data_IF_801911128585
#
_entry.id   IF_801911128585
#
_cell.length_a   1.000
_cell.length_b   1.000
_cell.length_c   1.000
_cell.angle_alpha   90.00
_cell.angle_beta   90.00
_cell.angle_gamma   90.00
#
_symmetry.space_group_name_H-M   'P 1'
#
loop_
_entity.id
_entity.type
_entity.pdbx_description
1 polymer ?
#
# COMPACT_ATOMS: atom_id res chain seq x y z
N UNK A 1 21.01 -31.99 -8.94
CA UNK A 1 21.67 -30.70 -9.63
C UNK A 1 21.52 -29.60 -8.79
N UNK A 2 21.88 -29.09 -7.35
CA UNK A 2 21.47 -28.28 -6.43
C UNK A 2 22.54 -27.47 -6.26
N UNK A 3 23.11 -26.88 -7.47
CA UNK A 3 23.83 -26.00 -7.25
C UNK A 3 24.37 -24.40 -8.02
N UNK A 4 23.27 -24.56 -8.78
CA UNK A 4 23.18 -22.87 -9.12
C UNK A 4 21.92 -21.61 -9.13
N UNK A 5 21.59 -22.23 -7.71
CA UNK A 5 20.96 -20.99 -7.38
C UNK A 5 20.94 -19.87 -6.38
N UNK A 6 22.22 -19.90 -5.67
CA UNK A 6 22.49 -19.21 -4.61
C UNK A 6 24.10 -17.98 -5.54
N UNK A 7 24.03 -18.44 -6.83
CA UNK A 7 25.13 -17.81 -7.30
C UNK A 7 24.25 -15.81 -8.50
N UNK A 8 23.12 -16.03 -8.63
CA UNK A 8 22.61 -15.15 -9.21
C UNK A 8 21.79 -13.90 -8.99
N UNK A 9 21.80 -14.10 -7.62
CA UNK A 9 21.04 -12.82 -6.66
C UNK A 9 21.52 -12.53 -5.52
N UNK A 10 22.39 -11.48 -5.21
CA UNK A 10 23.08 -10.62 -4.08
C UNK A 10 22.36 -9.56 -3.99
N UNK A 11 21.27 -9.83 -2.40
CA UNK A 11 20.64 -8.75 -2.11
C UNK A 11 19.61 -7.41 -2.55
N UNK A 12 19.08 -6.85 -1.83
CA UNK A 12 17.59 -6.12 -2.19
C UNK A 12 18.36 -4.76 -2.85
N UNK A 13 19.69 -4.68 -3.37
CA UNK A 13 20.86 -3.06 -3.48
C UNK A 13 20.84 -3.03 -4.42
N UNK A 14 20.34 -4.37 -5.66
CA UNK A 14 20.81 -4.65 -6.61
C UNK A 14 19.65 -4.75 -7.75
N UNK A 15 18.65 -3.83 -7.29
CA UNK A 15 17.40 -3.75 -8.14
C UNK A 15 17.64 -3.08 -9.28
N UNK A 16 17.99 -2.57 -9.50
CA UNK A 16 18.75 -1.78 -10.72
C UNK A 16 18.95 -2.34 -12.10
N UNK A 17 19.83 -3.57 -11.83
CA UNK A 17 19.98 -3.66 -12.45
C UNK A 17 19.29 -5.63 -13.39
N UNK A 18 18.54 -5.45 -13.25
CA UNK A 18 17.28 -6.48 -13.52
C UNK A 18 16.76 -5.74 -14.87
N UNK A 19 16.94 -6.21 -15.77
CA UNK A 19 16.91 -6.16 -17.07
C UNK A 19 15.42 -6.64 -17.31
N UNK A 20 14.12 -6.30 -17.72
CA UNK A 20 13.08 -6.55 -18.20
C UNK A 20 12.75 -7.41 -19.50
N UNK A 21 13.82 -7.90 -20.35
CA UNK A 21 14.05 -8.43 -21.09
C UNK A 21 14.75 -9.74 -20.63
N UNK A 22 15.17 -10.04 -19.58
CA UNK A 22 16.07 -11.46 -19.28
C UNK A 22 14.63 -12.39 -18.60
N UNK A 23 14.61 -13.42 -19.53
CA UNK A 23 13.59 -14.65 -19.34
C UNK A 23 13.09 -15.02 -18.18
N UNK A 24 13.92 -15.09 -17.01
CA UNK A 24 13.75 -15.84 -15.50
C UNK A 24 12.94 -14.53 -15.34
N UNK A 25 13.44 -12.86 -15.33
CA UNK A 25 12.85 -12.01 -14.75
C UNK A 25 10.85 -11.73 -15.32
N UNK A 26 10.79 -12.17 -16.14
CA UNK A 26 9.66 -12.20 -17.04
C UNK A 26 8.76 -13.79 -16.47
N UNK A 27 9.26 -14.70 -15.94
CA UNK A 27 8.76 -15.90 -15.47
C UNK A 27 8.29 -15.94 -14.27
N UNK A 28 9.16 -15.12 -13.27
CA UNK A 28 9.32 -14.49 -12.15
C UNK A 28 8.07 -13.58 -11.42
N UNK A 29 7.70 -12.60 -12.66
CA UNK A 29 6.49 -11.58 -12.29
C UNK A 29 5.47 -12.24 -13.01
N UNK A 30 5.30 -13.40 -13.74
CA UNK A 30 3.91 -13.98 -14.18
C UNK A 30 3.88 -15.09 -12.96
N UNK A 31 4.76 -15.34 -12.26
CA UNK A 31 4.59 -16.43 -11.55
C UNK A 31 4.08 -15.54 -10.33
N UNK A 32 4.61 -14.09 -10.06
CA UNK A 32 3.89 -13.35 -8.89
C UNK A 32 2.76 -12.64 -9.13
N UNK A 33 2.57 -12.95 -10.53
CA UNK A 33 1.01 -12.00 -10.98
C UNK A 33 0.02 -13.14 -10.96
N UNK A 34 0.60 -15.02 -11.01
CA UNK A 34 -0.17 -15.67 -11.01
C UNK A 34 -0.81 -15.71 -9.20
N UNK A 35 0.16 -15.67 -8.59
CA UNK A 35 0.04 -16.24 -7.09
C UNK A 35 -0.44 -14.84 -6.14
N UNK A 36 -0.31 -13.66 -6.38
CA UNK A 36 -0.93 -12.53 -6.45
C UNK A 36 -2.07 -12.11 -6.45
N UNK A 37 -2.99 -12.97 -7.32
CA UNK A 37 -4.42 -12.35 -8.19
C UNK A 37 -4.44 -10.79 -8.32
N UNK A 38 -3.21 -10.55 -9.02
CA UNK A 38 -3.73 -9.18 -9.97
C UNK A 38 -3.31 -9.59 -11.68
N UNK A 39 -4.76 -9.80 -11.78
CA UNK A 39 -5.20 -8.81 -13.29
C UNK A 39 -4.82 -7.83 -13.18
N UNK A 40 -5.11 -7.23 -14.36
CA UNK A 40 -5.46 -6.15 -14.75
C UNK A 40 -6.34 -5.07 -14.47
N UNK A 41 -6.42 -5.32 -13.02
CA UNK A 41 -8.34 -4.85 -12.67
C UNK A 41 -7.59 -3.28 -12.41
N UNK A 42 -7.84 -2.46 -13.77
CA UNK A 42 -8.15 -0.65 -13.61
C UNK A 42 -9.34 -0.96 -12.62
N UNK A 43 -8.72 -0.78 -11.23
CA UNK A 43 -9.81 -0.60 -10.39
C UNK A 43 -9.73 1.47 -10.36
N UNK A 44 -10.19 1.93 -10.89
CA UNK A 44 -10.84 3.29 -10.09
C UNK A 44 -10.37 3.52 -8.79
N UNK A 45 -9.29 4.31 -8.95
CA UNK A 45 -8.81 4.14 -6.94
C UNK A 45 -7.52 4.49 -7.34
N UNK A 46 -6.55 4.47 -6.07
CA UNK A 46 -5.12 4.84 -5.92
C UNK A 46 -4.30 3.45 -6.33
N UNK A 47 -2.97 4.47 -6.85
CA UNK A 47 -2.00 3.26 -7.01
C UNK A 47 -1.71 2.27 -5.99
N UNK A 48 -1.25 1.22 -5.95
CA UNK A 48 -1.05 0.41 -5.07
C UNK A 48 0.45 0.51 -3.76
N UNK A 49 1.11 1.38 -4.66
CA UNK A 49 2.53 2.53 -4.03
C UNK A 49 1.41 3.54 -3.13
N UNK A 50 1.05 4.50 -3.42
CA UNK A 50 0.25 5.20 -3.02
C UNK A 50 -0.64 5.12 -1.55
N UNK A 51 -1.48 3.65 -2.25
CA UNK A 51 -2.33 3.46 -0.54
C UNK A 51 -0.92 2.47 0.34
N UNK A 52 -0.22 1.87 -0.18
CA UNK A 52 1.05 1.56 1.18
C UNK A 52 2.26 2.59 1.54
N UNK A 53 2.22 3.81 0.68
CA UNK A 53 3.00 5.09 1.74
C UNK A 53 2.23 5.86 2.53
N UNK A 54 0.81 5.90 2.29
CA UNK A 54 -0.34 6.32 2.96
C UNK A 54 -0.68 5.66 4.36
N UNK A 55 -1.18 4.48 4.25
CA UNK A 55 -1.37 3.22 5.14
C UNK A 55 0.09 2.92 6.28
N UNK A 56 1.48 2.97 5.83
CA UNK A 56 2.63 3.37 6.27
C UNK A 56 3.11 4.14 7.37
N UNK A 57 2.36 5.58 6.65
CA UNK A 57 2.72 7.21 7.04
C UNK A 57 1.39 7.07 8.54
N UNK A 58 0.72 6.69 8.06
CA UNK A 58 -1.32 6.43 8.90
C UNK A 58 -0.59 5.78 10.02
N UNK A 59 -0.05 4.93 10.29
CA UNK A 59 0.32 3.42 11.19
C UNK A 59 1.39 4.39 11.89
N UNK A 60 2.74 4.38 11.09
CA UNK A 60 3.62 5.28 11.83
C UNK A 60 3.24 6.31 13.04
N UNK A 61 2.59 7.22 12.35
CA UNK A 61 1.81 8.19 13.64
C UNK A 61 0.68 7.72 14.28
N UNK A 62 -0.07 6.88 14.19
CA UNK A 62 -1.35 6.06 15.32
C UNK A 62 -0.09 5.36 16.49
N UNK A 63 0.64 4.73 16.34
CA UNK A 63 1.65 4.01 17.06
C UNK A 63 2.26 5.25 17.75
N UNK A 64 2.64 6.01 17.07
CA UNK A 64 3.68 7.57 17.86
C UNK A 64 2.53 7.83 19.14
N UNK A 65 1.12 8.09 18.22
CA UNK A 65 0.41 8.58 19.18
C UNK A 65 -0.51 7.70 20.16
N UNK A 66 0.12 6.40 20.68
CA UNK A 66 0.53 5.68 21.58
C UNK A 66 -0.45 4.55 20.87
N UNK A 67 -1.00 4.19 19.63
CA UNK A 67 -2.26 2.81 19.52
C UNK A 67 -1.07 1.67 19.01
N UNK A 68 -1.61 0.38 19.26
CA UNK A 68 -0.73 -0.57 19.31
C UNK A 68 -0.77 -1.15 17.60
N UNK A 69 0.09 -1.79 17.42
CA UNK A 69 0.59 -1.70 15.96
C UNK A 69 -1.06 -2.39 15.06
N UNK A 70 -1.08 -2.96 15.25
CA UNK A 70 -2.43 -3.87 14.94
C UNK A 70 -3.80 -2.82 14.44
N UNK A 71 -3.52 -2.54 15.93
CA UNK A 71 -5.03 -1.31 15.60
C UNK A 71 -4.74 -0.09 15.09
N UNK A 72 -3.40 0.20 14.87
CA UNK A 72 -3.26 1.24 14.04
C UNK A 72 -3.08 0.74 12.88
N UNK A 73 -2.89 -0.48 12.39
CA UNK A 73 -3.03 -0.86 10.91
C UNK A 73 -4.68 -0.83 10.82
N UNK A 74 -4.95 -1.81 11.40
CA UNK A 74 -6.66 -1.51 10.75
C UNK A 74 -7.23 -0.26 10.92
N UNK A 75 -6.81 0.48 11.52
CA UNK A 75 -7.40 1.95 11.67
C UNK A 75 -7.10 2.31 10.71
N UNK A 76 -5.84 2.33 10.24
CA UNK A 76 -5.23 3.11 8.88
C UNK A 76 -5.93 2.59 7.20
N UNK A 77 -5.56 1.24 7.27
CA UNK A 77 -6.58 0.47 6.54
C UNK A 77 -7.75 0.68 5.92
N UNK A 78 -8.54 1.12 7.01
CA UNK A 78 -10.09 1.75 7.26
C UNK A 78 -10.10 3.34 6.68
N UNK A 79 -9.28 4.12 7.32
CA UNK A 79 -8.67 5.14 6.70
C UNK A 79 -8.61 5.60 5.35
N UNK A 80 -7.91 4.95 4.58
CA UNK A 80 -7.39 4.95 3.31
C UNK A 80 -8.48 4.20 2.29
N UNK A 81 -9.79 3.10 2.69
CA UNK A 81 -10.78 2.54 2.06
C UNK A 81 -11.61 3.91 1.52
N UNK A 82 -11.95 4.34 3.13
CA UNK A 82 -12.87 5.57 2.76
C UNK A 82 -12.43 6.57 1.98
N UNK A 83 -10.79 7.05 2.53
CA UNK A 83 -10.37 7.81 1.37
C UNK A 83 -10.47 8.04 0.33
N UNK A 84 -10.51 6.73 -0.41
CA UNK A 84 -10.51 6.35 -1.48
C UNK A 84 -11.17 6.27 -2.00
N UNK A 85 -12.63 6.42 -1.54
CA UNK A 85 -14.12 6.31 -2.15
C UNK A 85 -14.62 7.22 -2.38
N UNK A 86 -13.87 8.53 -1.30
CA UNK A 86 -14.30 9.48 -1.32
C UNK A 86 -13.75 10.73 -2.48
N UNK A 87 -12.41 10.49 -2.69
CA UNK A 87 -10.90 10.71 -3.31
C UNK A 87 -10.86 9.30 -4.22
N UNK A 88 -10.69 9.62 -5.75
CA UNK A 88 -10.32 7.92 -6.02
C UNK A 88 -9.01 8.36 -6.97
N UNK A 89 -8.77 9.83 -6.78
CA UNK A 89 -7.56 10.55 -7.18
C UNK A 89 -6.85 10.47 -5.70
N UNK A 90 -5.46 10.02 -5.58
CA UNK A 90 -4.37 10.34 -4.31
C UNK A 90 -3.57 11.57 -4.66
N UNK A 91 -4.02 11.87 -5.73
CA UNK A 91 -3.10 13.20 -6.03
C UNK A 91 -4.36 14.33 -6.38
N UNK A 92 -5.72 14.17 -5.66
CA UNK A 92 -6.65 15.13 -5.54
C UNK A 92 -6.22 16.35 -4.40
N UNK A 93 -6.54 17.47 -4.78
CA UNK A 93 -5.62 18.95 -4.15
C UNK A 93 -6.89 18.80 -2.66
N UNK A 94 -7.70 18.48 -3.04
CA UNK A 94 -9.00 18.41 -1.70
C UNK A 94 -8.14 17.52 -0.65
N UNK A 95 -8.11 16.60 -1.44
CA UNK A 95 -7.09 15.42 0.12
C UNK A 95 -6.10 16.08 0.46
N UNK A 96 -5.37 16.94 -0.38
CA UNK A 96 -3.79 17.71 0.21
C UNK A 96 -4.57 18.97 1.16
N UNK A 97 -5.25 19.05 1.17
CA UNK A 97 -5.94 20.39 1.79
C UNK A 97 -6.99 20.04 2.81
N UNK A 98 -7.13 18.34 3.16
CA UNK A 98 -8.42 17.90 4.23
C UNK A 98 -7.69 18.33 5.24
N UNK A 99 -8.63 18.63 5.93
CA UNK A 99 -8.67 19.46 7.31
C UNK A 99 -9.30 18.63 8.14
N UNK A 100 -8.51 18.09 9.07
CA UNK A 100 -7.92 16.92 9.72
C UNK A 100 -9.71 17.06 10.96
N UNK A 101 -9.49 18.14 11.42
CA UNK A 101 -10.51 18.84 12.55
C UNK A 101 -12.38 19.01 11.99
N UNK A 102 -12.85 18.67 10.29
CA UNK A 102 -13.79 18.72 9.77
C UNK A 102 -14.42 17.58 10.24
N UNK A 103 -15.89 17.78 10.35
CA UNK A 103 -16.66 16.98 11.10
C UNK A 103 -16.98 15.72 9.94
N UNK A 104 -16.32 15.83 8.72
CA UNK A 104 -16.42 14.57 7.81
C UNK A 104 -15.16 13.53 8.20
N UNK A 105 -14.45 14.43 8.55
CA UNK A 105 -13.27 13.65 8.86
C UNK A 105 -13.27 12.94 10.17
N UNK A 106 -13.93 13.51 11.55
CA UNK A 106 -13.85 13.15 12.72
C UNK A 106 -14.72 12.22 12.60
N UNK A 107 -16.12 12.32 11.37
CA UNK A 107 -17.16 11.03 11.28
C UNK A 107 -16.38 9.96 11.23
N UNK A 108 -15.26 9.84 10.06
CA UNK A 108 -14.98 9.00 9.07
C UNK A 108 -13.70 8.22 10.05
N UNK A 109 -13.05 8.89 10.93
CA UNK A 109 -11.80 8.34 12.35
C UNK A 109 -13.06 7.72 12.79
N UNK A 110 -14.17 8.57 13.80
CA UNK A 110 -14.89 7.62 14.49
C UNK A 110 -15.22 6.14 14.40
N UNK A 111 -15.57 6.11 12.82
CA UNK A 111 -15.94 4.70 12.33
C UNK A 111 -15.37 4.13 12.20
N UNK A 112 -13.60 4.48 11.98
CA UNK A 112 -12.43 3.30 11.97
C UNK A 112 -12.26 3.32 13.45
N UNK A 113 -12.24 3.73 14.42
CA UNK A 113 -11.95 3.48 15.75
C UNK A 113 -12.62 2.58 16.35
N UNK A 114 -14.41 2.99 16.05
CA UNK A 114 -15.40 2.18 16.49
C UNK A 114 -15.77 0.84 15.96
N UNK A 115 -14.90 0.24 15.15
CA UNK A 115 -15.03 -1.04 14.64
C UNK A 115 -15.04 -2.02 16.10
N UNK A 116 -16.29 -2.23 16.72
CA UNK A 116 -16.47 -3.65 17.56
C UNK A 116 -17.07 -4.68 16.32
#
# INVERSE_FOLDING_TARGET
>A
MQKKVEKKYPDAADADKLSLADQDVKDMIADCRKAAGIGTSSSDGWSRKDQLDFVNSCVNKAVEGGMEELDAQSYCDCMQDKLEKKYPNSGDPELLTLDMDSPAMKTMVNDCLLKD
#
